data_IF_032414158718
#
_entry.id   IF_032414158718
#
_cell.length_a   1.000
_cell.length_b   1.000
_cell.length_c   1.000
_cell.angle_alpha   90.00
_cell.angle_beta   90.00
_cell.angle_gamma   90.00
#
_symmetry.space_group_name_H-M   'P 1'
#
loop_
_entity.id
_entity.type
_entity.pdbx_description
1 polymer ?
#
# COMPACT_ATOMS: atom_id res chain seq x y z
N UNK A 1 33.25 -32.57 -47.63
CA UNK A 1 32.16 -33.68 -46.65
C UNK A 1 31.57 -32.53 -45.64
N UNK A 2 30.53 -31.58 -46.01
CA UNK A 2 30.20 -30.99 -44.87
C UNK A 2 28.80 -31.45 -43.67
N UNK A 3 29.07 -31.39 -42.79
CA UNK A 3 27.81 -32.61 -41.85
C UNK A 3 26.82 -31.24 -41.94
N UNK A 4 25.45 -31.68 -42.34
CA UNK A 4 24.05 -31.32 -42.03
C UNK A 4 24.05 -31.84 -40.53
N UNK A 5 24.07 -30.20 -39.87
CA UNK A 5 23.52 -31.13 -38.25
C UNK A 5 22.92 -29.84 -37.40
N UNK A 6 22.12 -29.24 -37.92
CA UNK A 6 21.49 -28.10 -37.50
C UNK A 6 19.74 -27.84 -37.34
N UNK A 7 19.06 -29.38 -37.64
CA UNK A 7 17.79 -29.49 -38.00
C UNK A 7 16.82 -29.83 -36.78
N UNK A 8 17.30 -30.64 -35.90
CA UNK A 8 16.84 -31.15 -34.32
C UNK A 8 16.66 -30.38 -33.24
N UNK A 9 16.67 -29.01 -33.38
CA UNK A 9 16.68 -28.37 -32.33
C UNK A 9 15.62 -27.47 -32.33
N UNK A 10 14.78 -27.69 -33.32
CA UNK A 10 13.68 -26.25 -33.13
C UNK A 10 11.92 -26.89 -33.21
N UNK A 11 12.31 -28.42 -33.35
CA UNK A 11 10.63 -28.99 -33.03
C UNK A 11 10.87 -29.21 -31.31
N UNK A 12 11.82 -29.01 -30.58
CA UNK A 12 11.57 -29.31 -29.15
C UNK A 12 11.59 -27.91 -28.25
N UNK A 13 11.98 -27.20 -29.05
CA UNK A 13 11.89 -25.69 -28.75
C UNK A 13 9.79 -25.10 -28.61
N UNK A 14 9.55 -25.59 -30.36
CA UNK A 14 8.21 -25.17 -30.33
C UNK A 14 7.10 -25.69 -29.29
N UNK A 15 7.13 -27.17 -28.89
CA UNK A 15 6.69 -28.02 -27.97
C UNK A 15 6.72 -27.12 -26.54
N UNK A 16 8.22 -26.73 -26.15
CA UNK A 16 8.05 -26.15 -24.60
C UNK A 16 7.65 -24.93 -24.69
N UNK A 17 7.19 -24.17 -26.08
CA UNK A 17 6.70 -22.85 -25.95
C UNK A 17 5.16 -22.96 -26.47
N UNK A 18 4.81 -23.97 -26.72
CA UNK A 18 3.18 -24.48 -26.92
C UNK A 18 2.70 -25.34 -25.43
N UNK A 19 3.69 -25.62 -24.81
CA UNK A 19 3.68 -26.40 -23.36
C UNK A 19 4.00 -24.95 -22.54
N UNK A 20 4.35 -24.00 -22.59
CA UNK A 20 4.55 -23.02 -21.56
C UNK A 20 3.75 -21.88 -21.43
N UNK A 21 3.17 -21.92 -22.84
CA UNK A 21 1.89 -20.79 -23.27
C UNK A 21 0.41 -21.48 -22.89
N UNK A 22 0.44 -23.04 -22.74
CA UNK A 22 -0.86 -23.61 -22.20
C UNK A 22 -0.61 -23.57 -20.71
N UNK A 23 0.18 -24.02 -20.49
CA UNK A 23 0.84 -23.63 -18.46
C UNK A 23 0.53 -21.79 -18.06
N UNK A 24 0.96 -21.10 -19.28
CA UNK A 24 0.54 -19.63 -19.09
C UNK A 24 -0.60 -19.39 -18.98
N UNK A 25 -1.48 -19.70 -19.88
CA UNK A 25 -3.04 -19.22 -20.45
C UNK A 25 -3.59 -20.32 -19.58
N UNK A 26 -3.35 -21.51 -18.45
CA UNK A 26 -3.83 -22.08 -17.23
C UNK A 26 -3.71 -21.41 -16.13
N UNK A 27 -2.45 -20.86 -15.90
CA UNK A 27 -2.20 -19.57 -15.02
C UNK A 27 -2.90 -18.50 -14.96
N UNK A 28 -3.30 -17.67 -16.56
CA UNK A 28 -4.06 -16.63 -16.48
C UNK A 28 -5.27 -16.97 -16.38
N UNK A 29 -5.84 -18.32 -16.45
CA UNK A 29 -7.62 -18.68 -16.59
C UNK A 29 -7.20 -19.21 -15.08
N UNK A 30 -6.37 -19.46 -14.32
CA UNK A 30 -6.64 -19.70 -13.14
C UNK A 30 -6.61 -18.50 -11.99
N UNK A 31 -5.74 -17.39 -12.55
CA UNK A 31 -5.87 -16.14 -12.03
C UNK A 31 -7.13 -15.24 -12.81
N UNK A 32 -7.77 -15.54 -13.13
CA UNK A 32 -9.39 -15.29 -14.06
C UNK A 32 -10.03 -16.34 -13.03
N UNK A 33 -10.06 -17.34 -12.94
CA UNK A 33 -10.68 -18.07 -12.01
C UNK A 33 -10.91 -18.13 -10.37
N UNK A 34 -9.84 -16.84 -10.28
CA UNK A 34 -10.41 -16.66 -8.67
C UNK A 34 -11.89 -16.37 -9.07
N UNK A 35 -12.69 -17.28 -8.47
CA UNK A 35 -14.19 -17.08 -8.16
C UNK A 35 -14.89 -15.11 -8.81
N UNK A 36 -15.39 -14.82 -9.71
CA UNK A 36 -15.85 -13.75 -10.55
C UNK A 36 -15.26 -13.21 -11.61
N UNK A 37 -15.91 -13.18 -12.75
CA UNK A 37 -15.54 -12.26 -13.80
C UNK A 37 -16.30 -11.45 -14.33
N UNK A 38 -16.10 -10.51 -15.20
CA UNK A 38 -17.17 -9.83 -16.07
C UNK A 38 -18.38 -10.16 -16.46
N UNK A 39 -19.54 -9.21 -15.77
CA UNK A 39 -21.10 -9.88 -16.13
C UNK A 39 -21.94 -8.54 -17.48
N UNK A 40 -21.74 -8.93 -18.40
CA UNK A 40 -22.03 -8.32 -19.37
C UNK A 40 -21.15 -7.23 -19.80
N UNK A 41 -21.91 -5.98 -20.22
CA UNK A 41 -21.01 -4.46 -20.44
C UNK A 41 -20.82 -4.48 -19.07
N UNK A 42 -19.34 -3.95 -18.98
CA UNK A 42 -18.49 -3.62 -17.79
C UNK A 42 -19.09 -2.56 -17.94
N UNK A 43 -19.28 -1.01 -17.01
CA UNK A 43 -19.14 -0.11 -16.80
C UNK A 43 -17.46 0.84 -16.67
N UNK A 44 -16.96 0.87 -17.10
CA UNK A 44 -15.54 1.66 -16.98
C UNK A 44 -15.42 3.04 -16.25
N UNK A 45 -14.95 3.19 -14.28
CA UNK A 45 -15.10 3.95 -14.02
C UNK A 45 -13.60 4.54 -13.85
N UNK A 46 -13.03 5.81 -14.52
CA UNK A 46 -11.31 6.42 -13.60
C UNK A 46 -11.44 7.54 -13.02
N UNK A 47 -10.62 7.28 -11.93
CA UNK A 47 -10.53 8.39 -11.36
C UNK A 47 -8.85 8.31 -11.19
N UNK A 48 -8.55 9.28 -11.35
CA UNK A 48 -6.74 10.00 -10.98
C UNK A 48 -7.37 10.71 -9.40
N UNK A 49 -6.24 10.17 -8.41
CA UNK A 49 -6.24 10.85 -7.33
C UNK A 49 -4.94 11.00 -7.08
N UNK A 50 -4.68 12.33 -6.36
CA UNK A 50 -3.03 12.66 -5.52
C UNK A 50 -3.44 11.57 -4.37
N UNK A 51 -2.38 11.08 -3.84
CA UNK A 51 -1.80 10.75 -2.90
C UNK A 51 -1.55 11.20 -1.46
N UNK A 52 -2.22 11.03 -0.69
CA UNK A 52 -1.79 11.48 1.01
C UNK A 52 -0.06 11.91 0.95
N UNK A 53 0.39 13.56 0.81
CA UNK A 53 1.25 13.75 1.59
C UNK A 53 1.43 12.90 2.55
N UNK A 54 0.92 12.24 3.79
CA UNK A 54 1.11 11.57 5.02
C UNK A 54 0.99 10.13 5.12
N UNK A 55 1.73 9.42 4.86
CA UNK A 55 2.30 7.78 5.24
C UNK A 55 1.43 7.08 6.43
N UNK A 56 -0.22 7.67 6.70
CA UNK A 56 -0.83 7.32 7.71
C UNK A 56 -1.88 6.88 7.53
N UNK A 57 -2.81 6.26 8.15
CA UNK A 57 -3.69 5.15 7.95
C UNK A 57 -4.94 6.09 7.81
N UNK A 58 -5.08 7.46 8.55
CA UNK A 58 -6.44 8.39 8.62
C UNK A 58 -6.25 9.32 7.65
N UNK A 59 -4.72 9.64 7.00
CA UNK A 59 -5.26 10.30 5.29
C UNK A 59 -5.01 9.33 4.57
N UNK A 60 -5.35 7.84 4.48
CA UNK A 60 -5.57 6.93 3.66
C UNK A 60 -6.44 7.50 2.37
N UNK A 61 -6.29 7.17 1.07
CA UNK A 61 -7.12 7.65 -0.03
C UNK A 61 -7.89 6.75 -0.83
N UNK A 62 -9.10 7.16 -0.68
CA UNK A 62 -10.31 6.64 -1.06
C UNK A 62 -10.01 5.82 -2.11
N UNK A 63 -10.54 4.38 -2.22
CA UNK A 63 -10.09 4.07 -3.92
C UNK A 63 -12.13 3.38 -4.02
N UNK A 64 -12.81 3.82 -3.40
CA UNK A 64 -14.05 3.45 -3.33
C UNK A 64 -14.62 2.30 -2.47
N UNK A 65 -15.92 1.57 -2.62
CA UNK A 65 -16.96 0.48 -2.35
C UNK A 65 -17.12 -0.30 -2.81
N UNK A 66 -16.61 -1.75 -2.65
CA UNK A 66 -16.53 -3.02 -2.67
C UNK A 66 -17.91 -3.49 -2.68
N UNK A 67 -18.63 -3.96 -3.76
CA UNK A 67 -19.96 -4.38 -4.03
C UNK A 67 -19.75 -5.62 -4.51
N UNK A 68 -20.67 -6.77 -4.12
CA UNK A 68 -20.44 -7.94 -4.33
C UNK A 68 -21.19 -8.25 -5.42
N UNK A 69 -20.95 -9.34 -6.46
CA UNK A 69 -21.32 -9.56 -7.91
C UNK A 69 -21.62 -8.45 -8.91
N UNK A 70 -20.84 -7.01 -8.09
CA UNK A 70 -20.76 -5.68 -9.02
C UNK A 70 -19.90 -4.84 -9.00
N UNK A 71 -18.58 -4.41 -8.47
CA UNK A 71 -17.66 -3.57 -8.21
C UNK A 71 -16.41 -4.36 -7.94
N UNK A 72 -15.65 -4.19 -9.08
CA UNK A 72 -14.19 -4.58 -8.84
C UNK A 72 -13.21 -3.10 -8.94
N UNK A 73 -12.47 -3.03 -7.68
CA UNK A 73 -11.49 -1.86 -7.77
C UNK A 73 -10.24 -1.91 -7.71
N UNK A 74 -9.88 -1.21 -8.72
CA UNK A 74 -8.47 -1.34 -9.32
C UNK A 74 -7.59 -0.16 -8.61
N UNK A 75 -6.16 -0.25 -8.55
CA UNK A 75 -5.77 1.04 -7.71
C UNK A 75 -4.18 0.36 -8.60
N UNK A 76 -4.00 1.70 -9.21
CA UNK A 76 -2.62 1.50 -9.71
C UNK A 76 -1.43 2.55 -9.64
N UNK A 77 -0.43 2.45 -9.07
CA UNK A 77 0.75 3.60 -8.16
C UNK A 77 1.71 3.08 -8.17
N UNK A 78 2.55 4.40 -7.67
CA UNK A 78 3.84 3.54 -7.04
C UNK A 78 4.52 4.30 -5.80
N UNK A 79 5.55 3.58 -5.60
CA UNK A 79 5.99 4.02 -4.14
C UNK A 79 7.36 4.75 -4.78
N UNK A 80 7.13 5.92 -4.17
CA UNK A 80 8.15 7.00 -4.84
C UNK A 80 9.52 6.40 -3.74
N UNK A 81 10.43 7.28 -4.58
CA UNK A 81 12.06 7.25 -3.58
C UNK A 81 11.26 8.06 -2.51
N UNK A 82 11.90 7.22 -0.96
CA UNK A 82 11.78 7.80 0.12
C UNK A 82 10.29 7.77 0.30
N UNK A 83 9.52 6.92 -0.58
CA UNK A 83 8.27 6.47 0.23
C UNK A 83 7.82 5.21 0.64
N UNK A 84 7.78 5.28 2.32
CA UNK A 84 7.53 4.25 2.87
C UNK A 84 6.74 3.29 3.14
N UNK A 85 5.14 3.76 2.53
CA UNK A 85 4.00 3.08 2.49
C UNK A 85 2.64 4.11 2.17
N UNK A 86 2.29 3.44 1.44
CA UNK A 86 0.56 4.23 0.45
C UNK A 86 -0.33 3.34 1.49
N UNK A 87 -1.51 3.98 1.66
CA UNK A 87 -2.60 3.42 2.67
C UNK A 87 -3.90 3.89 1.77
N UNK A 88 -4.60 2.94 1.56
CA UNK A 88 -5.75 3.21 0.68
C UNK A 88 -6.98 2.65 1.54
N UNK A 89 -8.13 3.34 1.32
CA UNK A 89 -9.55 3.15 1.96
C UNK A 89 -10.48 2.77 1.04
N UNK A 90 -11.08 1.77 1.56
CA UNK A 90 -12.59 1.09 1.05
C UNK A 90 -13.68 0.68 1.69
N UNK A 91 -14.77 0.70 1.03
CA UNK A 91 -15.53 0.23 2.33
C UNK A 91 -16.65 -1.19 1.39
N UNK A 92 -16.59 -2.05 2.23
CA UNK A 92 -17.44 -3.39 1.84
C UNK A 92 -18.78 -3.19 2.58
N UNK A 93 -19.56 -2.91 1.44
CA UNK A 93 -21.16 -3.16 1.27
C UNK A 93 -22.03 -4.61 2.13
N UNK A 94 -21.75 -5.44 1.47
CA UNK A 94 -21.82 -6.63 2.04
C UNK A 94 -20.88 -7.59 2.40
N UNK A 95 -21.02 -8.63 3.44
CA UNK A 95 -20.06 -9.96 3.67
C UNK A 95 -19.52 -10.75 2.27
N UNK A 96 -18.95 -11.07 1.98
CA UNK A 96 -18.52 -12.43 1.28
C UNK A 96 -16.94 -12.56 0.86
N UNK A 97 -16.94 -13.11 0.51
CA UNK A 97 -15.49 -13.44 -0.08
C UNK A 97 -14.86 -12.49 -0.95
N UNK A 98 -13.60 -11.59 -0.57
CA UNK A 98 -13.14 -11.10 -1.06
C UNK A 98 -11.72 -11.95 -2.11
N UNK A 99 -11.69 -11.60 -3.53
CA UNK A 99 -10.25 -12.14 -4.17
C UNK A 99 -9.68 -10.66 -4.60
N UNK A 100 -8.32 -11.24 -4.29
CA UNK A 100 -7.13 -9.67 -4.25
C UNK A 100 -6.03 -10.38 -5.28
N UNK A 101 -6.08 -9.15 -6.44
CA UNK A 101 -4.91 -9.22 -7.40
C UNK A 101 -3.75 -8.68 -6.97
N UNK A 102 -2.83 -8.72 -7.74
CA UNK A 102 -1.89 -8.13 -7.13
C UNK A 102 -0.99 -8.06 -8.47
N UNK A 103 -0.50 -7.02 -9.04
CA UNK A 103 1.05 -7.33 -10.28
C UNK A 103 1.92 -5.76 -9.22
N UNK A 104 2.98 -5.82 -9.81
CA UNK A 104 4.07 -5.29 -10.11
C UNK A 104 5.53 -5.53 -9.26
N UNK A 105 6.43 -5.07 -8.90
CA UNK A 105 7.83 -4.64 -8.88
C UNK A 105 7.83 -5.91 -7.26
N UNK A 106 8.87 -6.63 -7.32
CA UNK A 106 8.96 -7.33 -6.32
C UNK A 106 9.81 -6.28 -4.93
N UNK A 107 9.61 -6.94 -3.53
CA UNK A 107 10.15 -6.17 -2.14
C UNK A 107 8.59 -5.23 -2.30
N UNK A 108 7.35 -5.62 -2.74
CA UNK A 108 6.09 -4.47 -2.18
C UNK A 108 5.27 -5.42 -1.23
N UNK A 109 5.06 -5.18 0.16
CA UNK A 109 4.48 -5.95 1.28
C UNK A 109 2.85 -5.04 1.09
N UNK A 110 2.13 -5.64 0.86
CA UNK A 110 0.81 -5.34 1.65
C UNK A 110 0.32 -6.05 2.57
N UNK A 111 -0.62 -5.34 3.29
CA UNK A 111 -1.62 -5.58 4.62
C UNK A 111 -2.84 -5.15 4.23
N UNK A 112 -3.76 -5.23 4.48
CA UNK A 112 -5.28 -5.61 4.47
C UNK A 112 -4.98 -5.31 6.39
N UNK A 113 -6.01 -4.09 6.38
CA UNK A 113 -6.01 -3.61 7.76
C UNK A 113 -7.95 -3.20 7.92
N UNK A 114 -8.80 -4.02 9.36
CA UNK A 114 -9.84 -3.72 9.49
C UNK A 114 -10.03 -2.22 10.27
N UNK A 115 -10.82 -1.40 10.13
CA UNK A 115 -11.36 -0.22 10.88
C UNK A 115 -10.50 0.40 12.18
N UNK A 116 -10.17 -0.83 13.22
CA UNK A 116 -9.40 -0.92 14.24
C UNK A 116 -8.31 -0.75 13.85
N UNK A 117 -7.42 -0.65 12.31
CA UNK A 117 -5.91 -0.54 12.37
C UNK A 117 -5.72 -1.90 12.22
N UNK A 118 -6.02 -3.52 12.93
CA UNK A 118 -5.83 -4.31 13.06
C UNK A 118 -5.52 -5.12 11.68
N UNK A 119 -4.24 -5.67 11.44
CA UNK A 119 -3.85 -6.28 10.18
C UNK A 119 -4.77 -7.59 10.17
N UNK A 120 -5.08 -7.79 9.41
CA UNK A 120 -6.07 -8.82 9.25
C UNK A 120 -6.09 -9.77 7.86
N UNK A 121 -5.24 -9.80 6.85
CA UNK A 121 -3.79 -10.12 6.13
C UNK A 121 -2.67 -9.21 5.79
N UNK A 122 -1.15 -9.84 5.37
CA UNK A 122 -0.13 -9.65 5.46
C UNK A 122 0.67 -10.53 4.53
N UNK A 123 1.17 -9.77 3.43
CA UNK A 123 1.99 -10.32 2.00
C UNK A 123 3.01 -11.12 2.62
N UNK A 124 4.00 -10.71 4.05
CA UNK A 124 5.32 -11.09 4.44
C UNK A 124 5.12 -12.50 5.15
N UNK A 125 5.82 -13.48 4.51
CA UNK A 125 5.31 -14.59 4.79
C UNK A 125 6.08 -15.16 6.20
N UNK A 126 6.37 -14.15 7.11
CA UNK A 126 6.71 -14.62 8.32
C UNK A 126 5.61 -13.57 9.12
N UNK A 127 3.92 -13.80 8.28
CA UNK A 127 3.38 -12.85 9.69
C UNK A 127 2.90 -14.18 10.01
N UNK A 128 3.07 -15.14 9.84
CA UNK A 128 2.00 -16.45 10.78
C UNK A 128 0.53 -16.34 9.94
N UNK A 129 -0.24 -16.37 10.60
CA UNK A 129 -1.80 -16.43 10.55
C UNK A 129 -2.31 -15.19 9.52
N UNK A 130 -1.66 -14.31 9.96
CA UNK A 130 -1.92 -13.18 8.97
C UNK A 130 -1.43 -13.54 7.40
N UNK A 131 -0.31 -13.98 6.93
CA UNK A 131 0.05 -14.35 5.74
C UNK A 131 -1.17 -15.68 5.22
N UNK A 132 -1.51 -16.78 5.78
CA UNK A 132 -1.87 -17.61 5.24
C UNK A 132 -3.22 -16.71 5.28
N UNK A 133 -4.59 -15.60 6.04
CA UNK A 133 -5.07 -15.28 5.62
C UNK A 133 -5.32 -14.18 4.23
N UNK A 134 -3.55 -13.59 3.88
CA UNK A 134 -3.19 -13.05 2.60
C UNK A 134 -3.57 -14.33 2.03
N UNK A 135 -2.90 -15.15 1.79
CA UNK A 135 -2.93 -16.48 0.21
C UNK A 135 -4.63 -16.87 0.17
N UNK A 136 -5.24 -16.80 1.64
CA UNK A 136 -6.95 -16.88 1.00
C UNK A 136 -7.36 -15.58 0.43
N UNK A 137 -6.60 -14.63 1.24
CA UNK A 137 -7.59 -13.44 0.31
C UNK A 137 -6.99 -13.44 -1.12
N UNK A 138 -5.70 -13.74 -1.69
CA UNK A 138 -5.64 -14.15 -3.00
C UNK A 138 -6.35 -15.04 -3.81
N UNK A 139 -6.89 -16.20 -2.88
CA UNK A 139 -7.46 -17.21 -4.02
C UNK A 139 -8.81 -17.23 -3.76
N UNK A 140 -9.51 -16.13 -3.14
CA UNK A 140 -11.14 -15.65 -3.24
C UNK A 140 -11.43 -16.64 -2.20
N UNK A 141 -11.00 -17.02 -1.23
CA UNK A 141 -11.53 -17.37 -0.16
C UNK A 141 -11.48 -16.74 1.26
N UNK A 142 -10.85 -15.72 1.28
CA UNK A 142 -11.36 -15.08 2.61
C UNK A 142 -12.67 -14.43 2.31
N UNK A 143 -13.40 -14.24 3.37
CA UNK A 143 -14.66 -13.44 3.49
C UNK A 143 -14.00 -11.90 4.15
N UNK A 144 -14.81 -10.84 3.94
CA UNK A 144 -14.50 -9.69 4.51
C UNK A 144 -16.17 -9.49 5.48
N UNK A 145 -16.23 -9.00 6.16
CA UNK A 145 -17.49 -8.21 6.78
C UNK A 145 -17.97 -7.01 5.98
N UNK A 146 -18.83 -6.11 6.49
CA UNK A 146 -19.33 -5.33 5.87
C UNK A 146 -18.66 -4.21 7.03
N UNK A 147 -17.89 -3.48 5.78
CA UNK A 147 -17.11 -2.28 7.01
C UNK A 147 -16.04 -1.85 6.42
N UNK A 148 -15.47 -0.67 7.41
CA UNK A 148 -14.12 -0.13 6.14
C UNK A 148 -13.27 -0.61 6.87
N UNK A 149 -11.77 -0.88 5.46
CA UNK A 149 -11.23 -1.71 5.55
C UNK A 149 -9.80 -0.45 4.87
N UNK A 150 -8.65 -0.55 5.32
CA UNK A 150 -7.66 -0.23 4.99
C UNK A 150 -6.77 -1.10 4.32
N UNK A 151 -6.24 -0.82 3.29
CA UNK A 151 -4.97 -1.65 2.71
C UNK A 151 -3.81 -0.02 2.72
N UNK A 152 -2.94 -1.36 3.17
CA UNK A 152 -1.49 -0.37 3.47
C UNK A 152 -1.00 -1.39 2.41
N UNK A 153 0.35 -0.13 1.24
CA UNK A 153 0.90 -1.09 0.60
C UNK A 153 2.77 -0.57 1.03
N UNK A 154 3.31 -1.25 1.04
CA UNK A 154 4.50 -0.62 1.71
C UNK A 154 6.01 -1.63 1.07
N UNK A 155 6.96 -1.12 1.43
CA UNK A 155 8.52 -1.36 0.85
C UNK A 155 8.47 -2.34 2.20
N UNK A 156 8.89 -3.97 1.78
CA UNK A 156 9.85 -4.61 2.69
C UNK A 156 10.88 -4.20 3.18
N UNK A 157 11.01 -4.70 4.11
CA UNK A 157 12.16 -4.28 5.28
C UNK A 157 13.74 -4.06 4.35
N UNK A 158 13.85 -4.90 4.00
CA UNK A 158 15.32 -5.16 3.19
C UNK A 158 15.30 -4.40 1.55
N UNK A 159 14.50 -3.77 1.39
CA UNK A 159 14.03 -2.99 0.24
C UNK A 159 14.12 -1.76 0.35
N UNK A 160 15.74 -1.25 -0.43
CA UNK A 160 16.03 0.35 -0.33
C UNK A 160 15.16 1.26 -0.88
N UNK A 161 14.89 2.35 -0.11
CA UNK A 161 14.02 3.18 -0.56
C UNK A 161 14.52 4.06 -1.30
N UNK A 162 15.34 3.69 -2.09
CA UNK A 162 15.55 4.87 -3.19
C UNK A 162 15.18 4.64 -4.64
N UNK A 163 14.96 3.22 -4.81
CA UNK A 163 14.35 2.74 -6.17
C UNK A 163 12.78 2.95 -5.65
N UNK A 164 12.46 3.89 -6.65
CA UNK A 164 10.60 3.97 -6.97
C UNK A 164 9.88 2.13 -7.21
N UNK A 165 9.02 1.68 -6.76
CA UNK A 165 8.37 0.74 -6.80
C UNK A 165 7.18 0.63 -7.47
N UNK A 166 7.08 0.03 -8.81
CA UNK A 166 5.14 0.32 -9.50
C UNK A 166 4.48 -1.05 -8.99
N UNK A 167 3.68 -0.83 -8.68
CA UNK A 167 2.19 -1.75 -8.21
C UNK A 167 1.05 -1.89 -9.09
N UNK A 168 0.10 -2.44 -9.01
CA UNK A 168 -1.42 -2.91 -9.05
C UNK A 168 -1.98 -3.74 -8.25
N UNK A 169 -2.74 -3.35 -7.54
CA UNK A 169 -3.66 -3.93 -6.81
C UNK A 169 -5.11 -3.95 -7.17
N UNK A 170 -5.71 -5.15 -7.08
CA UNK A 170 -7.20 -5.19 -7.67
C UNK A 170 -8.08 -6.07 -6.20
N UNK A 171 -9.01 -5.64 -6.22
CA UNK A 171 -9.94 -6.00 -5.16
C UNK A 171 -11.39 -6.37 -5.97
N UNK A 172 -12.31 -7.73 -5.95
CA UNK A 172 -12.86 -8.13 -6.14
C UNK A 172 -14.14 -8.86 -5.03
N UNK A 173 -15.54 -8.91 -5.44
CA UNK A 173 -15.76 -9.95 -4.75
C UNK A 173 -17.32 -10.56 -5.90
N UNK A 174 -16.97 -11.62 -5.90
CA UNK A 174 -17.70 -12.69 -7.12
C UNK A 174 -17.80 -11.58 -8.52
N UNK A 175 -18.68 -12.03 -9.20
CA UNK A 175 -18.39 -11.22 -10.49
C UNK A 175 -18.43 -9.69 -10.12
N UNK A 176 -18.39 -9.30 -11.76
CA UNK A 176 -18.27 -7.80 -11.33
C UNK A 176 -19.10 -6.89 -13.00
N UNK A 177 -20.07 -6.06 -12.71
CA UNK A 177 -20.39 -5.34 -13.48
C UNK A 177 -19.95 -3.98 -13.71
N UNK A 178 -19.33 -2.88 -12.88
CA UNK A 178 -18.46 -2.04 -12.62
C UNK A 178 -16.88 -2.01 -12.20
N UNK A 179 -16.11 -1.64 -13.24
CA UNK A 179 -15.19 -1.77 -12.56
C UNK A 179 -14.62 -0.03 -12.84
N UNK A 180 -13.83 -0.04 -11.25
CA UNK A 180 -13.17 1.60 -10.80
C UNK A 180 -12.04 1.14 -11.10
N UNK A 181 -10.88 2.26 -11.52
CA UNK A 181 -9.80 2.19 -12.15
C UNK A 181 -9.33 3.19 -11.17
N UNK A 182 -8.45 3.28 -10.23
CA UNK A 182 -7.79 4.75 -9.19
C UNK A 182 -6.31 5.16 -9.89
N UNK A 183 -6.45 5.67 -10.57
CA UNK A 183 -4.72 5.73 -10.62
C UNK A 183 -4.36 7.14 -9.65
N UNK A 184 -3.44 6.39 -8.49
CA UNK A 184 -2.82 7.03 -7.51
C UNK A 184 -1.53 8.01 -7.70
N UNK A 185 -1.34 8.98 -7.93
CA UNK A 185 -0.44 9.54 -8.52
C UNK A 185 0.04 10.08 -6.81
N UNK A 186 1.68 10.61 -7.21
CA UNK A 186 2.43 11.31 -6.16
C UNK A 186 1.85 12.81 -5.65
N UNK A 187 1.95 12.87 -4.05
CA UNK A 187 1.50 14.18 -3.87
C UNK A 187 2.15 15.37 -4.63
N UNK A 188 1.19 16.58 -4.86
CA UNK A 188 1.84 17.42 -5.36
C UNK A 188 2.98 18.31 -4.33
N UNK A 189 4.06 18.87 -5.37
CA UNK A 189 5.19 19.25 -4.18
C UNK A 189 4.59 20.48 -3.49
N UNK A 190 4.50 20.36 -1.80
CA UNK A 190 3.92 21.14 -1.17
C UNK A 190 2.33 20.82 -0.75
N UNK A 191 2.12 19.90 -1.15
CA UNK A 191 0.66 19.03 -0.60
C UNK A 191 0.65 18.80 1.12
N UNK A 192 -0.07 19.61 2.06
CA UNK A 192 -0.19 19.06 3.40
C UNK A 192 -1.72 19.00 3.98
N UNK A 193 -1.42 17.63 4.43
CA UNK A 193 -3.62 16.84 4.62
C UNK A 193 -4.30 17.87 5.46
N UNK A 194 -2.75 18.85 6.33
CA UNK A 194 -3.79 19.46 7.21
C UNK A 194 -3.38 21.51 6.93
N UNK A 195 -3.39 22.05 5.40
CA UNK A 195 -2.24 23.39 5.60
C UNK A 195 -1.13 23.62 5.92
N UNK A 196 -1.71 24.95 6.23
CA UNK A 196 -0.86 25.51 6.88
C UNK A 196 -0.66 25.96 8.56
N UNK A 197 -1.35 24.59 8.93
CA UNK A 197 -1.55 24.91 10.14
C UNK A 197 -0.71 23.65 11.43
N UNK A 198 0.47 24.81 11.66
CA UNK A 198 1.29 23.64 12.37
C UNK A 198 1.32 23.23 13.07
N UNK A 199 -0.05 23.25 14.01
CA UNK A 199 -0.42 22.80 15.60
C UNK A 199 -0.93 21.46 15.08
N UNK A 200 -1.78 21.32 14.24
CA UNK A 200 -2.12 19.70 13.62
C UNK A 200 -1.07 19.18 13.14
N UNK A 201 0.16 19.75 12.65
CA UNK A 201 1.11 19.06 11.62
C UNK A 201 2.26 18.58 12.86
N UNK A 202 2.30 19.48 14.12
CA UNK A 202 2.90 18.91 14.80
C UNK A 202 2.47 17.67 16.01
N UNK A 203 0.48 17.80 16.20
CA UNK A 203 0.39 16.88 16.83
C UNK A 203 0.41 15.70 15.68
N UNK A 204 0.16 15.24 14.57
CA UNK A 204 0.03 14.23 13.66
C UNK A 204 1.67 13.73 13.54
N UNK A 205 2.98 14.20 13.47
CA UNK A 205 3.86 14.35 13.32
C UNK A 205 4.10 13.17 15.12
N UNK A 206 3.72 13.46 15.75
CA UNK A 206 3.53 13.22 17.30
C UNK A 206 2.65 11.67 17.50
N UNK A 207 1.56 11.46 16.69
CA UNK A 207 0.65 10.93 16.60
C UNK A 207 1.08 9.46 15.24
N UNK A 208 2.06 9.95 14.29
CA UNK A 208 1.96 9.23 13.13
C UNK A 208 3.49 8.34 13.38
N UNK A 209 4.33 9.56 14.81
CA UNK A 209 5.71 8.04 14.94
C UNK A 209 5.57 7.41 15.90
N UNK A 210 4.54 6.22 15.40
CA UNK A 210 4.03 5.03 16.06
C UNK A 210 5.40 4.18 16.14
N UNK A 211 6.39 4.29 16.91
CA UNK A 211 7.86 3.56 16.96
C UNK A 211 9.05 4.03 16.72
N UNK A 212 9.51 4.72 18.12
CA UNK A 212 10.79 5.15 18.39
C UNK A 212 11.54 6.48 18.25
N UNK A 213 10.64 7.63 18.96
CA UNK A 213 12.25 8.03 19.42
C UNK A 213 11.90 8.69 21.02
N UNK A 214 12.21 8.27 21.63
CA UNK A 214 12.40 9.30 23.19
C UNK A 214 12.94 10.92 22.84
N UNK A 215 12.17 11.48 23.14
CA UNK A 215 12.59 13.15 22.86
C UNK A 215 11.19 14.04 23.23
N UNK A 216 9.77 13.39 23.06
CA UNK A 216 8.58 14.89 22.61
C UNK A 216 7.88 14.87 24.29
N UNK A 217 8.88 14.71 25.21
CA UNK A 217 8.68 14.93 26.27
C UNK A 217 9.25 16.38 26.62
N UNK A 218 10.55 16.97 26.40
CA UNK A 218 10.90 17.66 26.47
C UNK A 218 10.64 18.61 26.02
N UNK A 219 9.54 18.95 25.22
CA UNK A 219 8.81 19.98 24.41
C UNK A 219 7.47 20.40 25.26
N UNK A 220 7.32 19.60 26.10
CA UNK A 220 6.03 20.05 26.44
C UNK A 220 6.28 20.28 28.02
N UNK A 221 7.42 20.94 28.71
CA UNK A 221 7.35 20.96 29.79
C UNK A 221 8.70 21.93 30.30
N UNK A 222 8.73 23.41 29.96
CA UNK A 222 9.67 24.68 29.86
C UNK A 222 9.74 24.97 29.47
N UNK A 223 10.04 26.34 29.01
CA UNK A 223 9.57 27.76 30.10
C UNK A 223 9.13 28.24 29.42
N UNK A 224 8.40 29.83 30.41
CA UNK A 224 8.22 30.74 30.09
C UNK A 224 9.20 31.86 29.72
N UNK A 225 8.41 32.47 28.50
CA UNK A 225 9.27 33.80 28.77
C UNK A 225 9.37 34.84 30.40
N UNK A 226 10.31 35.16 30.39
CA UNK A 226 10.85 36.23 31.02
C UNK A 226 11.88 37.15 30.68
N UNK A 227 11.17 38.09 29.90
CA UNK A 227 12.22 39.43 29.43
C UNK A 227 12.47 40.61 30.57
N UNK A 228 13.84 40.21 31.01
CA UNK A 228 14.13 41.49 32.03
C UNK A 228 15.68 42.28 31.12
N UNK A 229 15.66 43.18 30.57
CA UNK A 229 16.52 44.54 31.29
C UNK A 229 17.98 44.14 32.41
N UNK A 230 19.02 44.53 32.14
CA UNK A 230 19.73 45.38 32.60
C UNK A 230 21.21 45.50 31.84
N UNK A 231 22.17 46.46 31.94
CA UNK A 231 23.27 46.40 31.42
C UNK A 231 24.48 46.16 33.37
N UNK A 232 25.25 45.82 32.62
CA UNK A 232 26.67 46.26 33.65
C UNK A 232 27.50 45.40 34.91
N UNK A 233 28.73 45.39 34.11
CA UNK A 233 29.97 45.21 35.18
C UNK A 233 30.14 44.33 36.42
N UNK A 234 30.76 43.59 36.35
CA UNK A 234 31.56 42.34 37.48
C UNK A 234 32.05 41.20 37.95
N UNK A 235 33.53 42.03 37.59
CA UNK A 235 34.53 40.49 37.90
C UNK A 235 33.79 40.41 39.28
N UNK A 236 34.25 38.59 39.97
CA UNK A 236 34.74 38.39 40.48
C UNK A 236 35.12 36.86 40.51
N UNK A 237 36.76 36.60 40.30
CA UNK A 237 37.30 35.49 40.86
C UNK A 237 36.67 35.42 42.88
N UNK A 238 36.67 33.73 42.47
CA UNK A 238 37.48 33.88 44.43
C UNK A 238 37.57 32.26 44.01
N UNK A 239 38.51 31.61 44.58
CA UNK A 239 39.39 30.33 44.67
C UNK A 239 39.12 29.38 45.42
N UNK A 240 39.37 28.34 45.87
CA UNK A 240 39.70 27.26 46.19
C UNK A 240 40.53 27.84 47.36
N UNK A 241 39.59 27.52 48.64
CA UNK A 241 40.37 27.13 50.17
C UNK A 241 39.49 28.26 51.11
#
# INVERSE_FOLDING_TARGET
MVSLSNYADVGSMAQSLQQSIDAAVKRVQQQAAGTGGATGKVQEYEQSVNKSAMNAAPFATNIGTLVKDTSRLNVFSSLASNDPADFYKFSVTSAGAVTLGTVGDSGVRLQLMDRGGKIVADSNKDAGASYDAFQKLKSGQMSLDKGDYTLRVARDKDVPVKDSKSYGVQLRMGNYSKDYDTIAKQPAKGDNPFGNNTKLQGLASILGAGGGSTNAASALLGGDSISNYYAGRGSLLNTVL
#
